data_IF_414636898820
#
_entry.id   IF_414636898820
#
_cell.length_a   1.000
_cell.length_b   1.000
_cell.length_c   1.000
_cell.angle_alpha   90.00
_cell.angle_beta   90.00
_cell.angle_gamma   90.00
#
_symmetry.space_group_name_H-M   'P 1'
#
loop_
_entity.id
_entity.type
_entity.pdbx_description
1 polymer ?
#
# COMPACT_ATOMS: atom_id res chain seq x y z
N UNK A 1 -2.30 14.10 -12.24
CA UNK A 1 -3.36 13.36 -12.86
C UNK A 1 -4.37 12.90 -12.03
N UNK A 2 -5.48 12.34 -12.51
CA UNK A 2 -6.17 11.07 -12.08
C UNK A 2 -6.82 10.67 -13.00
N UNK A 3 -7.83 9.23 -13.12
CA UNK A 3 -8.11 8.56 -14.10
C UNK A 3 -9.93 8.65 -13.94
N UNK A 4 -10.64 9.36 -14.77
CA UNK A 4 -12.23 9.29 -14.44
C UNK A 4 -12.57 8.13 -15.87
N UNK A 5 -14.05 7.82 -15.09
CA UNK A 5 -14.44 7.11 -15.77
C UNK A 5 -15.50 7.93 -16.49
N UNK A 6 -16.19 8.20 -17.91
CA UNK A 6 -17.19 8.72 -19.04
C UNK A 6 -17.69 7.71 -19.37
N UNK A 7 -19.54 8.58 -19.75
CA UNK A 7 -20.29 7.29 -20.41
C UNK A 7 -20.91 8.24 -21.31
N UNK A 8 -20.54 7.37 -22.61
CA UNK A 8 -20.67 7.65 -23.78
C UNK A 8 -21.94 6.74 -24.98
N UNK A 9 -22.93 6.97 -25.38
CA UNK A 9 -23.91 6.22 -26.50
C UNK A 9 -23.90 4.36 -25.79
N UNK A 10 -24.00 4.65 -24.07
CA UNK A 10 -24.32 3.65 -23.15
C UNK A 10 -23.01 2.89 -22.78
N UNK A 11 -22.09 3.19 -23.13
CA UNK A 11 -20.33 2.56 -22.90
C UNK A 11 -20.00 3.76 -21.80
N UNK A 12 -19.36 2.86 -21.19
CA UNK A 12 -18.31 3.69 -20.33
C UNK A 12 -16.54 3.24 -20.66
N UNK A 13 -15.99 4.43 -20.69
CA UNK A 13 -14.68 4.84 -20.81
C UNK A 13 -13.88 5.28 -19.64
N UNK A 14 -12.34 4.47 -19.86
CA UNK A 14 -11.65 5.39 -18.99
C UNK A 14 -10.54 5.95 -19.39
N UNK A 15 -10.44 7.41 -18.77
CA UNK A 15 -9.99 8.15 -19.23
C UNK A 15 -8.83 8.84 -17.80
N UNK A 16 -7.38 9.19 -18.86
CA UNK A 16 -6.68 9.85 -18.11
C UNK A 16 -6.39 11.27 -18.67
N UNK A 17 -6.37 11.88 -17.14
CA UNK A 17 -7.25 13.38 -17.04
C UNK A 17 -5.99 13.84 -16.64
N UNK A 18 -5.04 15.14 -16.76
CA UNK A 18 -4.40 16.23 -16.22
C UNK A 18 -4.86 17.59 -15.63
N UNK A 19 -4.35 17.90 -14.61
CA UNK A 19 -5.07 19.54 -14.75
C UNK A 19 -3.71 20.63 -14.44
N UNK A 20 -3.53 21.73 -15.33
CA UNK A 20 -2.20 22.09 -15.62
C UNK A 20 -3.29 23.91 -15.57
N UNK A 21 -1.89 25.04 -15.51
CA UNK A 21 -1.95 26.14 -15.83
C UNK A 21 -2.02 26.55 -17.00
N UNK A 22 -2.91 27.56 -17.58
CA UNK A 22 -2.95 27.83 -18.75
C UNK A 22 -1.98 29.41 -18.77
N UNK A 23 -1.94 30.24 -19.75
CA UNK A 23 -0.86 31.35 -19.98
C UNK A 23 -1.28 32.78 -18.68
N UNK A 24 -3.00 32.51 -18.79
CA UNK A 24 -3.28 33.09 -17.69
C UNK A 24 -3.71 32.99 -16.27
N UNK A 25 -2.48 31.71 -16.03
CA UNK A 25 -2.49 31.30 -14.12
C UNK A 25 -3.56 30.43 -13.92
N UNK A 26 -4.93 30.38 -14.52
CA UNK A 26 -6.35 29.24 -14.42
C UNK A 26 -5.77 28.24 -14.86
N UNK A 27 -6.14 27.40 -13.44
CA UNK A 27 -6.21 25.93 -13.72
C UNK A 27 -7.21 25.93 -14.88
N UNK A 28 -7.00 24.67 -15.38
CA UNK A 28 -7.89 23.84 -16.58
C UNK A 28 -7.72 22.22 -16.03
N UNK A 29 -8.08 21.62 -17.11
CA UNK A 29 -8.30 20.21 -16.61
C UNK A 29 -8.09 19.84 -18.41
N UNK A 30 -7.23 18.77 -18.95
CA UNK A 30 -7.38 18.21 -19.96
C UNK A 30 -7.63 16.72 -19.98
N UNK A 31 -7.93 15.96 -21.57
CA UNK A 31 -8.18 14.34 -21.27
C UNK A 31 -6.71 14.40 -22.07
N UNK A 32 -5.40 13.84 -21.71
CA UNK A 32 -4.50 13.09 -22.05
C UNK A 32 -4.30 12.19 -23.01
N UNK A 33 -5.52 10.73 -22.16
CA UNK A 33 -5.48 9.67 -23.15
C UNK A 33 -6.91 9.24 -22.86
N UNK A 34 -7.22 8.40 -23.98
CA UNK A 34 -8.32 7.37 -23.41
C UNK A 34 -7.70 6.30 -23.46
N UNK A 35 -7.97 5.18 -22.19
CA UNK A 35 -7.30 3.86 -22.34
C UNK A 35 -8.37 3.15 -23.16
N UNK A 36 -9.47 3.06 -23.04
CA UNK A 36 -10.60 2.51 -23.71
C UNK A 36 -11.58 2.10 -23.16
N UNK A 37 -12.72 1.40 -23.27
CA UNK A 37 -13.66 0.96 -22.99
C UNK A 37 -13.40 0.28 -21.58
N UNK A 38 -14.28 0.66 -20.13
CA UNK A 38 -14.27 0.43 -19.23
C UNK A 38 -14.13 -1.29 -18.70
N UNK A 39 -15.11 -2.16 -19.82
CA UNK A 39 -15.23 -3.51 -19.88
C UNK A 39 -14.29 -4.34 -20.36
N UNK A 40 -13.70 -3.61 -21.23
CA UNK A 40 -12.93 -4.48 -22.13
C UNK A 40 -11.29 -3.80 -21.95
N UNK A 41 -11.31 -2.91 -20.73
CA UNK A 41 -9.55 -2.95 -19.94
C UNK A 41 -9.42 -4.26 -19.05
N UNK A 42 -9.13 -4.97 -19.72
CA UNK A 42 -8.60 -6.32 -19.44
C UNK A 42 -7.36 -6.72 -19.98
N UNK A 43 -6.20 -7.25 -19.06
CA UNK A 43 -4.94 -7.71 -19.39
C UNK A 43 -3.93 -6.99 -19.74
N UNK A 44 -4.15 -6.17 -21.03
CA UNK A 44 -3.55 -5.43 -21.58
C UNK A 44 -3.07 -3.78 -20.64
N UNK A 45 -4.09 -3.64 -19.86
CA UNK A 45 -3.87 -2.63 -18.46
C UNK A 45 -2.85 -2.83 -17.57
N UNK A 46 -2.56 -3.84 -17.17
CA UNK A 46 -2.02 -4.85 -16.31
C UNK A 46 -0.64 -4.82 -16.89
N UNK A 47 -0.39 -4.84 -18.33
CA UNK A 47 0.76 -5.05 -18.55
C UNK A 47 1.85 -3.28 -18.60
N UNK A 48 0.49 -2.49 -18.73
CA UNK A 48 0.79 -0.73 -18.73
C UNK A 48 1.17 -0.57 -17.48
N UNK A 49 0.25 -0.90 -16.28
CA UNK A 49 1.01 -0.98 -15.12
C UNK A 49 2.01 -1.45 -14.79
N UNK A 50 2.28 -2.66 -14.88
CA UNK A 50 3.46 -3.16 -14.75
C UNK A 50 4.74 -2.36 -15.38
N UNK A 51 4.46 -1.96 -16.50
CA UNK A 51 5.78 -1.13 -17.00
C UNK A 51 5.82 0.21 -16.43
N UNK A 52 4.57 1.01 -15.61
CA UNK A 52 5.01 2.11 -14.85
C UNK A 52 5.48 2.31 -13.39
N UNK A 53 5.29 0.45 -13.13
CA UNK A 53 5.50 0.52 -11.20
C UNK A 53 7.00 -0.09 -12.01
N UNK A 54 7.69 -0.28 -12.64
CA UNK A 54 8.76 -0.87 -13.18
C UNK A 54 9.45 0.36 -13.31
N UNK A 55 9.10 1.52 -14.26
CA UNK A 55 9.92 2.76 -14.49
C UNK A 55 10.19 3.48 -13.06
N UNK A 56 9.18 3.42 -12.24
CA UNK A 56 9.25 4.19 -10.72
C UNK A 56 9.74 3.18 -9.44
N UNK A 57 10.70 2.17 -10.06
CA UNK A 57 11.23 1.29 -9.01
C UNK A 57 10.09 0.87 -8.07
N UNK A 58 9.15 0.41 -8.42
CA UNK A 58 8.33 -0.05 -7.56
C UNK A 58 7.56 -1.84 -8.14
N UNK A 59 7.39 -2.70 -7.20
CA UNK A 59 6.98 -3.80 -7.43
C UNK A 59 5.85 -4.00 -8.21
N UNK A 60 6.01 -5.05 -9.42
CA UNK A 60 5.10 -5.09 -10.07
C UNK A 60 3.71 -5.58 -9.41
N UNK A 61 2.25 -5.01 -9.95
CA UNK A 61 1.14 -5.71 -9.43
C UNK A 61 0.84 -7.13 -9.14
N UNK A 62 0.93 -7.32 -7.96
CA UNK A 62 0.36 -8.69 -7.34
C UNK A 62 1.81 -9.37 -7.27
N UNK A 63 2.67 -9.02 -6.59
CA UNK A 63 4.03 -9.18 -6.21
C UNK A 63 3.52 -9.92 -5.19
N UNK A 64 4.02 -11.08 -4.58
CA UNK A 64 4.20 -11.53 -3.48
C UNK A 64 4.59 -10.77 -2.61
N UNK A 65 4.50 -9.94 -1.04
CA UNK A 65 5.37 -9.31 -0.56
C UNK A 65 6.52 -10.76 0.11
N UNK A 66 7.66 -10.15 0.10
CA UNK A 66 8.53 -11.09 0.43
C UNK A 66 8.29 -11.92 1.66
N UNK A 67 8.23 -13.17 2.01
CA UNK A 67 8.41 -14.04 3.08
C UNK A 67 8.68 -13.44 4.31
N UNK A 68 7.93 -12.89 5.43
CA UNK A 68 8.82 -12.55 6.80
C UNK A 68 9.68 -13.08 7.09
N UNK A 69 11.14 -12.25 7.35
CA UNK A 69 11.95 -12.86 8.74
C UNK A 69 11.77 -13.41 9.36
N UNK A 70 11.32 -14.64 10.01
CA UNK A 70 10.99 -14.99 11.29
C UNK A 70 12.38 -15.44 11.75
N UNK A 71 13.41 -15.19 12.62
CA UNK A 71 13.73 -15.45 13.38
C UNK A 71 13.68 -16.32 15.01
N UNK A 72 14.19 -17.08 15.13
CA UNK A 72 13.80 -17.54 16.45
C UNK A 72 14.96 -17.47 17.25
N UNK A 73 14.41 -17.03 18.82
CA UNK A 73 15.47 -16.69 19.43
C UNK A 73 15.50 -17.77 20.52
N UNK A 74 16.64 -18.33 21.09
CA UNK A 74 16.56 -19.42 22.26
C UNK A 74 15.64 -19.13 23.38
N UNK A 75 14.83 -20.25 24.05
CA UNK A 75 14.18 -19.81 25.08
C UNK A 75 15.19 -19.34 26.56
N UNK A 76 16.46 -19.62 26.43
CA UNK A 76 17.42 -19.46 26.96
C UNK A 76 17.96 -17.90 27.28
N UNK A 77 17.68 -17.03 26.20
CA UNK A 77 17.55 -15.88 26.10
C UNK A 77 16.37 -15.21 26.48
N UNK A 78 15.65 -15.60 26.64
CA UNK A 78 14.14 -14.89 27.64
C UNK A 78 13.85 -15.29 28.92
N UNK A 79 14.47 -16.62 29.58
CA UNK A 79 14.64 -16.93 30.96
C UNK A 79 15.14 -16.38 31.92
N UNK A 80 15.37 -15.42 31.70
CA UNK A 80 16.01 -14.16 32.72
C UNK A 80 14.91 -13.27 33.25
N UNK A 81 13.95 -13.03 32.16
CA UNK A 81 12.71 -11.93 31.91
C UNK A 81 12.15 -12.71 33.42
N UNK A 82 11.49 -14.48 32.51
CA UNK A 82 10.68 -15.11 33.29
C UNK A 82 11.43 -15.49 34.80
N UNK A 83 12.59 -14.90 35.24
CA UNK A 83 13.34 -15.39 36.46
C UNK A 83 12.88 -14.49 37.28
N UNK A 84 13.27 -13.07 36.84
CA UNK A 84 12.88 -12.05 37.68
C UNK A 84 11.25 -11.76 38.17
N UNK A 85 10.79 -11.84 37.09
CA UNK A 85 9.12 -12.20 37.23
C UNK A 85 8.92 -12.92 38.37
N UNK A 86 9.53 -14.22 38.36
CA UNK A 86 8.75 -15.20 39.47
C UNK A 86 9.83 -14.72 41.18
N UNK A 87 10.98 -13.95 40.86
CA UNK A 87 11.23 -13.45 42.09
C UNK A 87 11.07 -12.36 42.44
N UNK A 88 10.26 -11.56 41.81
CA UNK A 88 9.46 -10.40 42.24
C UNK A 88 7.74 -10.86 42.80
N UNK A 89 7.71 -11.76 42.33
CA UNK A 89 6.20 -12.11 42.75
C UNK A 89 6.43 -13.63 44.09
N UNK A 90 7.41 -13.94 44.29
CA UNK A 90 7.87 -14.70 45.44
C UNK A 90 8.03 -13.59 46.90
N UNK A 91 8.80 -13.10 46.25
CA UNK A 91 9.46 -11.43 47.22
C UNK A 91 8.14 -10.66 47.56
N UNK A 92 6.79 -10.99 46.96
CA UNK A 92 5.13 -10.72 47.13
C UNK A 92 5.45 -9.03 46.71
N UNK A 93 6.33 -8.38 46.14
CA UNK A 93 6.44 -7.01 45.16
C UNK A 93 5.24 -6.62 44.62
N UNK A 94 4.45 -7.75 44.02
CA UNK A 94 3.20 -7.78 43.49
C UNK A 94 2.40 -6.71 44.46
N UNK A 95 2.29 -6.88 45.76
CA UNK A 95 1.37 -6.58 46.72
C UNK A 95 1.62 -4.88 46.60
N UNK A 96 2.69 -4.71 46.98
CA UNK A 96 3.01 -3.73 46.66
C UNK A 96 2.39 -2.07 46.59
N UNK A 97 1.93 -2.16 45.28
CA UNK A 97 1.04 -1.15 44.61
C UNK A 97 -0.32 -1.10 45.36
N UNK A 98 -0.73 -1.50 46.34
CA UNK A 98 -1.85 -1.47 47.46
C UNK A 98 -1.78 -0.53 48.19
N UNK A 99 -0.87 0.32 48.12
CA UNK A 99 -0.55 1.03 49.42
C UNK A 99 -0.94 2.77 48.99
#
# INVERSE_FOLDING_TARGET
MHVKLTTSGGRRYVQLVESYRDEAGQVKKRTVATLGRAEQVDGSLDAVINGLLKITGREPMGAKPAAPTVSFESARALGNVWALTELWKSLGFSGLRRV
#
